data_IF_377573108941
#
_entry.id   IF_377573108941
#
_cell.length_a   1.000
_cell.length_b   1.000
_cell.length_c   1.000
_cell.angle_alpha   90.00
_cell.angle_beta   90.00
_cell.angle_gamma   90.00
#
_symmetry.space_group_name_H-M   'P 1'
#
loop_
_entity.id
_entity.type
_entity.pdbx_description
1 polymer ?
#
# COMPACT_ATOMS: atom_id res chain seq x y z
N UNK A 1 -17.14 6.10 9.24
CA UNK A 1 -16.19 6.21 8.27
C UNK A 1 -15.66 8.12 8.41
N UNK A 2 -17.04 9.10 8.95
CA UNK A 2 -16.91 10.31 9.18
C UNK A 2 -16.39 11.07 10.44
N UNK A 3 -15.55 10.06 11.14
CA UNK A 3 -14.73 10.87 12.22
C UNK A 3 -13.87 11.48 11.59
N UNK A 4 -13.17 12.86 12.51
CA UNK A 4 -12.61 13.84 12.18
C UNK A 4 -11.14 13.15 12.05
N UNK A 5 -11.15 12.44 13.25
CA UNK A 5 -9.94 11.91 13.57
C UNK A 5 -9.45 10.61 12.77
N UNK A 6 -10.40 10.04 12.64
CA UNK A 6 -9.80 8.85 11.22
C UNK A 6 -9.52 9.08 10.20
N UNK A 7 -10.04 10.52 9.30
CA UNK A 7 -9.71 11.10 8.14
C UNK A 7 -8.40 12.05 7.99
N UNK A 8 -8.66 12.48 9.57
CA UNK A 8 -6.81 13.14 9.40
C UNK A 8 -6.07 12.29 9.35
N UNK A 9 -6.16 11.34 10.00
CA UNK A 9 -5.18 9.93 10.18
C UNK A 9 -4.80 9.42 8.54
N UNK A 10 -6.00 8.64 7.85
CA UNK A 10 -6.07 8.46 6.15
C UNK A 10 -5.26 9.75 5.64
N UNK A 11 -5.32 10.54 6.04
CA UNK A 11 -5.08 11.85 5.15
C UNK A 11 -3.21 11.59 5.25
N UNK A 12 -2.73 11.61 5.87
CA UNK A 12 -1.75 11.76 6.48
C UNK A 12 -0.74 10.63 6.06
N UNK A 13 -1.77 9.27 6.36
CA UNK A 13 -0.38 7.82 5.27
C UNK A 13 0.34 8.41 4.13
N UNK A 14 -0.56 9.01 3.28
CA UNK A 14 -0.30 9.60 1.64
C UNK A 14 1.16 10.56 1.77
N UNK A 15 1.47 11.14 3.21
CA UNK A 15 2.30 11.94 3.09
C UNK A 15 3.89 11.29 3.48
N UNK A 16 5.03 11.15 2.54
CA UNK A 16 6.05 10.91 2.93
C UNK A 16 7.16 12.18 2.76
N UNK A 17 8.25 11.85 3.94
CA UNK A 17 9.61 12.55 3.05
C UNK A 17 10.08 13.05 1.91
N UNK A 18 10.75 14.27 1.95
CA UNK A 18 10.90 14.54 0.71
C UNK A 18 12.30 13.68 0.17
N UNK A 19 13.22 12.71 0.64
CA UNK A 19 14.08 11.85 0.41
C UNK A 19 13.12 10.68 -0.26
N UNK A 20 11.72 10.84 -0.39
CA UNK A 20 11.33 9.38 -0.55
C UNK A 20 10.71 9.50 -2.09
N UNK A 21 10.77 10.73 -2.42
CA UNK A 21 10.35 11.29 -4.12
C UNK A 21 10.97 10.83 -4.60
N UNK A 22 12.74 10.64 -4.67
CA UNK A 22 13.28 10.09 -5.59
C UNK A 22 14.44 8.43 -4.88
N UNK A 23 13.64 7.94 -4.31
CA UNK A 23 14.04 6.60 -3.67
C UNK A 23 13.58 5.57 -4.58
N UNK A 24 14.56 4.49 -5.24
CA UNK A 24 13.98 3.75 -5.65
C UNK A 24 12.83 2.40 -5.12
N UNK A 25 12.80 2.50 -3.97
CA UNK A 25 12.40 1.47 -3.18
C UNK A 25 11.08 1.96 -2.94
N UNK A 26 10.53 3.51 -2.71
CA UNK A 26 9.28 4.30 -1.90
C UNK A 26 7.89 3.20 -2.95
N UNK A 27 8.13 2.86 -4.26
CA UNK A 27 6.72 2.34 -4.68
C UNK A 27 6.59 1.10 -4.09
N UNK A 28 7.60 0.87 -3.24
CA UNK A 28 7.13 -0.98 -2.37
C UNK A 28 7.10 -0.62 -0.89
N UNK A 29 7.51 0.28 -0.38
CA UNK A 29 7.14 0.72 1.18
C UNK A 29 6.38 2.09 1.81
N UNK A 30 6.41 2.95 0.38
CA UNK A 30 5.63 4.26 0.65
C UNK A 30 5.85 4.90 1.88
N UNK A 31 7.08 4.83 2.13
CA UNK A 31 7.57 6.14 3.40
C UNK A 31 7.13 5.24 4.62
N UNK A 32 6.93 4.31 4.63
CA UNK A 32 7.17 2.93 5.92
C UNK A 32 5.53 3.45 6.87
N UNK A 33 5.19 2.74 8.18
CA UNK A 33 4.07 3.15 8.50
C UNK A 33 4.38 4.53 9.33
N UNK A 34 3.56 5.28 9.86
CA UNK A 34 3.88 6.18 10.59
C UNK A 34 3.70 6.55 11.75
N UNK A 35 3.95 5.06 12.46
CA UNK A 35 4.52 4.73 13.53
C UNK A 35 6.37 4.89 14.01
N UNK A 36 6.81 4.86 12.65
CA UNK A 36 7.88 4.37 12.67
C UNK A 36 8.77 5.57 12.10
N UNK A 37 7.78 7.23 11.49
CA UNK A 37 8.61 8.04 10.91
C UNK A 37 8.39 9.27 12.22
N UNK A 38 9.59 9.04 13.16
CA UNK A 38 10.00 9.93 14.36
C UNK A 38 9.60 11.80 14.37
N UNK A 39 9.18 12.03 14.65
CA UNK A 39 9.28 13.51 14.92
C UNK A 39 7.83 14.01 14.36
N UNK A 40 7.04 15.29 15.30
CA UNK A 40 5.69 15.78 15.08
C UNK A 40 4.20 15.48 14.73
N UNK A 41 2.88 15.52 15.39
CA UNK A 41 2.10 14.54 14.48
C UNK A 41 1.45 15.38 12.97
N UNK A 42 2.28 15.74 12.65
CA UNK A 42 1.57 16.76 11.39
C UNK A 42 2.33 16.32 9.94
N UNK A 43 3.65 15.84 10.10
CA UNK A 43 4.49 16.57 8.86
C UNK A 43 5.33 14.90 8.97
N UNK A 44 5.94 14.19 7.99
CA UNK A 44 7.27 13.15 7.74
C UNK A 44 8.48 13.91 7.57
N UNK A 45 8.55 14.96 8.51
CA UNK A 45 9.87 15.32 7.97
C UNK A 45 11.42 14.43 8.50
N UNK A 46 11.09 13.06 8.82
CA UNK A 46 11.74 12.39 9.22
C UNK A 46 11.73 11.08 8.18
N UNK A 47 12.99 10.19 8.16
CA UNK A 47 12.66 8.83 7.42
C UNK A 47 11.91 7.89 8.92
N UNK A 48 11.45 6.75 7.81
CA UNK A 48 11.59 5.69 8.67
C UNK A 48 12.90 5.33 9.68
N UNK A 49 12.68 4.69 10.92
CA UNK A 49 13.93 4.17 11.56
C UNK A 49 14.43 3.00 11.16
N UNK A 50 13.46 2.21 10.28
CA UNK A 50 13.96 1.13 9.41
C UNK A 50 13.85 1.23 8.06
N UNK A 51 14.13 2.38 7.40
CA UNK A 51 14.33 3.02 6.09
C UNK A 51 15.58 2.20 5.52
N UNK A 52 16.67 2.39 6.38
CA UNK A 52 18.51 1.73 5.71
C UNK A 52 18.12 0.10 5.70
N UNK A 53 17.49 -0.12 6.41
CA UNK A 53 16.89 -2.02 6.88
C UNK A 53 16.49 -2.41 5.25
N UNK A 54 14.86 -1.15 4.97
CA UNK A 54 14.38 -1.70 3.79
C UNK A 54 14.91 -1.72 2.68
N UNK A 55 15.98 -0.34 2.68
CA UNK A 55 16.46 -0.57 1.20
C UNK A 55 17.80 -1.60 1.43
N UNK A 56 18.36 -2.28 2.31
CA UNK A 56 18.86 -3.35 2.03
C UNK A 56 18.20 -4.70 1.82
N UNK A 57 17.06 -4.83 2.38
CA UNK A 57 16.23 -6.03 1.71
C UNK A 57 15.82 -6.04 0.84
N UNK A 58 15.33 -4.52 0.69
CA UNK A 58 14.90 -4.45 -1.32
C UNK A 58 15.61 -5.00 -2.10
N UNK A 59 17.16 -4.17 -2.02
CA UNK A 59 18.06 -4.70 -2.78
C UNK A 59 18.69 -5.97 -2.76
N UNK A 60 18.18 -6.60 -1.72
CA UNK A 60 18.88 -8.34 -2.39
C UNK A 60 17.95 -8.77 -2.66
N UNK A 61 16.25 -8.88 -2.10
CA UNK A 61 15.17 -9.72 -2.24
C UNK A 61 14.55 -9.07 -3.80
N UNK A 62 14.35 -7.89 -3.84
CA UNK A 62 14.00 -7.73 -5.36
C UNK A 62 13.69 -8.39 -6.47
N UNK A 63 15.46 -8.50 -7.14
CA UNK A 63 15.09 -9.15 -8.40
C UNK A 63 14.13 -10.84 -8.24
N UNK A 64 14.49 -11.25 -7.34
CA UNK A 64 14.01 -12.98 -6.90
C UNK A 64 12.70 -12.16 -7.12
N UNK A 65 12.07 -11.61 -6.30
CA UNK A 65 10.39 -11.59 -5.87
C UNK A 65 9.64 -11.22 -6.84
N UNK A 66 11.04 -10.21 -7.83
CA UNK A 66 10.23 -9.90 -9.19
C UNK A 66 10.18 -11.13 -10.49
N UNK A 67 11.10 -11.93 -10.16
CA UNK A 67 10.60 -13.00 -11.30
C UNK A 67 9.56 -13.86 -10.56
N UNK A 68 9.39 -13.57 -9.41
CA UNK A 68 8.48 -15.00 -8.49
C UNK A 68 7.02 -14.51 -9.06
N UNK A 69 6.98 -13.42 -8.89
CA UNK A 69 5.43 -12.22 -9.34
C UNK A 69 5.39 -12.11 -10.54
N UNK A 70 6.07 -12.46 -11.73
CA UNK A 70 6.00 -12.66 -12.78
C UNK A 70 5.56 -14.09 -13.68
N UNK A 71 6.10 -15.18 -12.53
CA UNK A 71 6.17 -16.33 -13.04
C UNK A 71 3.89 -16.94 -12.55
N UNK A 72 4.13 -16.34 -11.30
CA UNK A 72 2.76 -15.94 -10.76
C UNK A 72 1.57 -15.60 -11.49
N UNK A 73 2.25 -14.40 -12.35
CA UNK A 73 0.99 -13.47 -13.15
C UNK A 73 0.69 -14.58 -14.01
N UNK A 74 1.33 -15.14 -14.37
CA UNK A 74 1.36 -16.03 -16.09
C UNK A 74 1.07 -17.35 -15.77
N UNK A 75 0.95 -17.99 -14.59
CA UNK A 75 0.38 -19.12 -14.13
C UNK A 75 -0.75 -18.75 -13.69
N UNK A 76 -1.67 -17.79 -13.20
CA UNK A 76 -3.22 -17.20 -12.61
C UNK A 76 -3.75 -16.47 -13.64
N UNK A 77 -3.22 -16.18 -15.04
CA UNK A 77 -3.19 -15.71 -16.14
C UNK A 77 -4.23 -14.23 -15.92
N UNK A 78 -2.97 -13.34 -14.64
CA UNK A 78 -3.72 -12.16 -14.85
C UNK A 78 -2.99 -11.41 -15.71
N UNK A 79 -4.04 -11.24 -17.00
CA UNK A 79 -3.65 -9.50 -17.74
C UNK A 79 -3.19 -8.77 -16.88
N UNK A 80 -2.35 -8.04 -16.74
CA UNK A 80 -2.11 -7.03 -16.29
C UNK A 80 -2.74 -6.54 -14.52
N UNK A 81 -1.92 -5.92 -13.74
CA UNK A 81 -2.42 -5.72 -12.23
C UNK A 81 -3.92 -4.58 -12.99
N UNK A 82 -4.86 -5.41 -12.73
CA UNK A 82 -6.08 -4.66 -12.89
C UNK A 82 -6.14 -3.00 -12.32
N UNK A 83 -6.00 -2.27 -13.41
CA UNK A 83 -5.93 -0.50 -12.60
C UNK A 83 -6.93 -1.10 -11.41
N UNK A 84 -6.06 0.20 -11.00
CA UNK A 84 -6.36 0.07 -9.38
C UNK A 84 -7.75 1.56 -9.68
N UNK A 85 -9.05 0.48 -10.26
CA UNK A 85 -10.58 1.44 -10.38
C UNK A 85 -10.64 1.47 -8.37
N UNK A 86 -10.48 3.21 -8.32
CA UNK A 86 -11.07 3.88 -7.53
C UNK A 86 -12.31 3.37 -7.47
N UNK A 87 -13.03 2.64 -7.76
CA UNK A 87 -14.30 2.37 -7.17
C UNK A 87 -14.60 2.65 -6.08
N UNK A 88 -15.24 3.83 -5.49
CA UNK A 88 -15.26 4.31 -4.13
C UNK A 88 -16.51 3.21 -3.41
N UNK A 89 -16.70 2.17 -3.34
CA UNK A 89 -17.50 1.48 -3.12
C UNK A 89 -16.90 0.82 -1.30
N UNK A 90 -17.62 0.48 -0.09
CA UNK A 90 -17.41 0.33 1.00
C UNK A 90 -17.16 -1.30 0.96
N UNK A 91 -15.83 -1.19 2.05
CA UNK A 91 -15.77 -2.48 2.30
C UNK A 91 -16.87 -3.64 2.85
N UNK A 92 -18.25 -3.12 3.40
CA UNK A 92 -19.43 -3.49 3.98
C UNK A 92 -20.49 -3.41 2.76
N UNK A 93 -20.47 -2.97 2.03
CA UNK A 93 -21.44 -2.61 0.85
C UNK A 93 -21.64 -4.26 0.53
N UNK A 94 -22.81 -4.44 -0.31
CA UNK A 94 -23.31 -5.88 -1.56
C UNK A 94 -21.94 -5.87 -2.74
N UNK A 95 -21.88 -6.43 -2.87
CA UNK A 95 -20.63 -7.24 -3.71
C UNK A 95 -21.29 -7.37 -4.84
N UNK A 96 -20.47 -6.52 -5.91
CA UNK A 96 -20.94 -6.16 -7.49
C UNK A 96 -20.72 -7.83 -8.53
N UNK A 97 -20.24 -8.83 -7.58
CA UNK A 97 -20.62 -10.23 -8.10
C UNK A 97 -21.97 -10.68 -7.97
N UNK A 98 -22.77 -9.86 -7.30
CA UNK A 98 -24.61 -10.32 -7.31
C UNK A 98 -25.15 -11.53 -6.09
N UNK A 99 -23.34 -11.69 -5.27
CA UNK A 99 -23.95 -13.17 -4.43
C UNK A 99 -24.67 -12.36 -3.16
N UNK A 100 -24.87 -11.14 -3.03
CA UNK A 100 -25.81 -10.79 -1.96
C UNK A 100 -24.79 -10.61 -0.27
N UNK A 101 -23.64 -10.89 -0.73
CA UNK A 101 -22.60 -11.07 0.65
C UNK A 101 -22.10 -9.12 0.69
N UNK A 102 -21.93 -9.30 1.70
CA UNK A 102 -20.55 -8.11 1.69
C UNK A 102 -19.54 -8.31 1.33
N UNK A 103 -18.69 -6.97 0.86
CA UNK A 103 -17.61 -7.21 -0.33
C UNK A 103 -16.08 -8.27 0.06
N UNK A 104 -16.44 -7.64 1.50
CA UNK A 104 -15.21 -7.96 2.31
C UNK A 104 -14.89 -9.76 2.93
N UNK A 105 -16.37 -10.35 2.91
CA UNK A 105 -16.84 -11.47 2.39
C UNK A 105 -16.55 -12.90 1.12
N UNK A 106 -16.76 -12.05 -0.05
CA UNK A 106 -16.86 -12.22 -0.54
C UNK A 106 -15.83 -12.10 -2.25
N UNK A 107 -15.29 -11.02 -2.69
CA UNK A 107 -14.28 -10.64 -4.03
C UNK A 107 -13.36 -10.14 -3.26
N UNK A 108 -12.69 -9.97 -2.12
CA UNK A 108 -11.98 -9.24 -1.58
C UNK A 108 -11.22 -10.37 -0.67
N UNK A 109 -10.86 -11.27 -1.37
CA UNK A 109 -10.39 -12.27 -0.23
C UNK A 109 -9.37 -11.92 -0.82
#
# INVERSE_FOLDING_TARGET
>A
LNSPTYLRFGKQKAIWNKNCDTCLFVQLCNGDCQKFRLGGQSTPQTLSRLCQGWKKFYAHTYPRFKLLAEELRKEFNVKEPAPIVNLKFGRNEPCLCGSGKKYKYCCMV
#
